data_IF_573387623716
#
_entry.id   IF_573387623716
#
_cell.length_a   1.000
_cell.length_b   1.000
_cell.length_c   1.000
_cell.angle_alpha   90.00
_cell.angle_beta   90.00
_cell.angle_gamma   90.00
#
_symmetry.space_group_name_H-M   'P 1'
#
loop_
_entity.id
_entity.type
_entity.pdbx_description
1 polymer ?
#
# COMPACT_ATOMS: atom_id res chain seq x y z
N UNK A 1 22.68 88.47 -19.97
CA UNK A 1 23.85 89.89 -20.12
C UNK A 1 24.07 89.79 -18.23
N UNK A 2 25.27 89.30 -17.78
CA UNK A 2 25.57 89.55 -16.88
C UNK A 2 26.04 91.12 -16.57
N UNK A 3 25.39 91.87 -15.89
CA UNK A 3 25.40 93.30 -15.32
C UNK A 3 26.15 92.97 -14.08
N UNK A 4 26.97 93.97 -13.48
CA UNK A 4 27.39 94.33 -12.26
C UNK A 4 25.97 95.16 -12.12
N UNK A 5 24.87 95.18 -10.84
CA UNK A 5 23.59 96.12 -10.46
C UNK A 5 24.49 96.21 -9.35
N UNK A 6 24.75 97.68 -9.56
CA UNK A 6 24.82 99.02 -8.64
C UNK A 6 24.00 98.57 -7.41
N UNK A 7 23.93 98.40 -6.03
CA UNK A 7 23.77 99.39 -5.17
C UNK A 7 22.31 100.03 -5.09
N UNK A 8 21.76 99.55 -5.46
CA UNK A 8 20.03 99.78 -5.21
C UNK A 8 18.85 98.58 -4.99
N UNK A 9 18.83 98.05 -3.91
CA UNK A 9 18.36 97.04 -3.45
C UNK A 9 16.91 97.51 -2.62
N UNK A 10 15.89 97.17 -3.59
CA UNK A 10 14.67 97.19 -2.37
C UNK A 10 14.07 95.87 -1.62
N UNK A 11 13.97 96.12 -0.64
CA UNK A 11 13.51 94.61 0.44
C UNK A 11 14.68 93.56 0.15
N UNK A 12 15.44 93.86 -0.10
CA UNK A 12 16.98 92.72 -0.14
C UNK A 12 16.74 92.40 -1.60
N UNK A 13 16.00 92.84 -2.20
CA UNK A 13 16.12 92.46 -3.85
C UNK A 13 16.59 93.55 -5.13
N UNK A 14 17.29 93.11 -6.25
CA UNK A 14 17.94 93.94 -6.93
C UNK A 14 17.03 94.89 -7.62
N UNK A 15 17.02 96.17 -7.70
CA UNK A 15 16.49 96.70 -8.47
C UNK A 15 16.33 96.81 -10.07
N UNK A 16 15.51 96.46 -11.11
CA UNK A 16 16.24 95.50 -12.49
C UNK A 16 15.18 96.73 -13.81
N UNK A 17 16.01 96.85 -14.32
CA UNK A 17 15.59 98.48 -15.32
C UNK A 17 14.20 97.49 -16.22
N UNK A 18 13.62 98.59 -16.50
CA UNK A 18 12.50 98.50 -16.90
C UNK A 18 12.19 97.47 -18.40
N UNK A 19 11.62 96.74 -18.00
CA UNK A 19 11.11 95.32 -19.45
C UNK A 19 11.62 94.33 -18.75
N UNK A 20 12.15 94.36 -17.63
CA UNK A 20 12.56 93.02 -16.56
C UNK A 20 11.91 92.31 -15.20
N UNK A 21 10.70 91.66 -15.67
CA UNK A 21 9.80 91.64 -14.54
C UNK A 21 10.30 90.11 -14.40
N UNK A 22 10.87 89.10 -14.35
CA UNK A 22 10.88 87.83 -14.56
C UNK A 22 12.62 87.63 -14.31
N UNK A 23 12.84 87.14 -13.01
CA UNK A 23 14.44 87.02 -12.23
C UNK A 23 14.30 85.60 -11.19
N UNK A 24 16.13 84.97 -11.37
CA UNK A 24 15.77 84.22 -10.07
C UNK A 24 17.60 84.55 -9.40
N UNK A 25 17.31 84.96 -8.00
CA UNK A 25 18.41 85.74 -7.28
C UNK A 25 18.87 84.73 -6.52
N UNK A 26 19.75 84.21 -6.83
CA UNK A 26 20.66 83.45 -5.63
C UNK A 26 22.13 84.63 -4.75
N UNK A 27 21.34 84.50 -3.53
CA UNK A 27 22.16 85.11 -2.69
C UNK A 27 22.98 84.77 -1.67
N UNK A 28 23.96 83.47 -1.98
CA UNK A 28 24.97 82.61 -1.67
C UNK A 28 24.68 81.81 -1.09
N UNK A 29 22.99 81.65 -0.29
CA UNK A 29 22.37 80.77 0.89
C UNK A 29 21.29 80.35 -0.02
N UNK A 30 20.34 81.19 -0.59
CA UNK A 30 18.73 80.91 -1.19
C UNK A 30 18.94 81.49 -2.57
N UNK A 31 18.20 80.36 -3.15
CA UNK A 31 17.71 81.11 -4.97
C UNK A 31 16.39 81.17 -4.83
N UNK A 32 15.92 82.96 -4.73
CA UNK A 32 14.63 83.27 -4.47
C UNK A 32 13.99 83.70 -6.41
N UNK A 33 13.22 82.97 -6.63
CA UNK A 33 12.48 83.21 -8.29
C UNK A 33 11.04 84.39 -7.82
N UNK A 34 11.52 85.74 -8.49
CA UNK A 34 10.39 86.55 -8.73
C UNK A 34 9.71 86.62 -10.17
N UNK A 35 8.61 86.96 -10.14
CA UNK A 35 7.84 87.23 -11.50
C UNK A 35 6.81 88.59 -11.18
N UNK A 36 6.96 89.55 -11.98
CA UNK A 36 5.90 91.17 -11.75
C UNK A 36 5.67 91.09 -10.44
N UNK A 37 7.47 91.18 -9.67
CA UNK A 37 7.16 91.67 -8.07
C UNK A 37 6.25 90.48 -6.95
N UNK A 38 6.35 89.78 -7.82
CA UNK A 38 5.75 88.79 -6.74
C UNK A 38 7.21 87.04 -7.04
N UNK A 39 6.98 86.97 -5.25
CA UNK A 39 7.64 85.20 -5.12
C UNK A 39 7.05 84.26 -5.66
N UNK A 40 7.67 83.98 -6.16
CA UNK A 40 7.22 82.43 -6.76
C UNK A 40 8.48 80.93 -5.89
N UNK A 41 6.92 80.52 -5.57
CA UNK A 41 7.48 79.42 -4.69
C UNK A 41 7.67 78.08 -5.59
N UNK A 42 8.89 77.97 -6.06
CA UNK A 42 9.62 76.65 -6.42
C UNK A 42 10.06 75.26 -5.67
N UNK A 43 9.92 75.29 -4.71
CA UNK A 43 9.65 74.32 -3.88
C UNK A 43 7.95 73.35 -3.77
N UNK A 44 7.30 73.76 -4.03
CA UNK A 44 5.81 73.55 -4.86
C UNK A 44 6.06 72.38 -5.40
N UNK A 45 5.47 70.95 -5.47
CA UNK A 45 5.71 69.65 -6.14
C UNK A 45 5.20 70.11 -7.25
N UNK A 46 4.31 70.88 -7.88
CA UNK A 46 3.78 70.98 -9.19
C UNK A 46 4.29 71.99 -9.92
N UNK A 47 5.38 72.88 -9.02
CA UNK A 47 6.43 73.52 -9.85
C UNK A 47 7.20 73.13 -10.88
N UNK A 48 7.21 73.30 -12.11
CA UNK A 48 8.13 72.80 -12.97
C UNK A 48 9.83 73.51 -12.87
N UNK A 49 9.80 74.25 -12.14
CA UNK A 49 10.97 74.58 -11.67
C UNK A 49 11.76 73.67 -10.98
N UNK A 50 11.09 72.69 -9.77
CA UNK A 50 11.65 71.75 -8.50
C UNK A 50 13.08 71.00 -9.30
N UNK A 51 13.12 70.70 -10.52
CA UNK A 51 13.85 69.33 -11.44
C UNK A 51 14.72 70.39 -12.02
N UNK A 52 14.21 71.82 -12.02
CA UNK A 52 15.71 72.83 -13.21
C UNK A 52 16.35 73.30 -11.81
N UNK A 53 15.84 73.61 -10.43
CA UNK A 53 17.03 74.08 -9.18
C UNK A 53 17.97 72.97 -8.81
N UNK A 54 18.92 73.31 -9.95
CA UNK A 54 20.11 72.43 -9.28
C UNK A 54 20.04 72.19 -7.50
N UNK A 55 20.11 70.74 -7.18
CA UNK A 55 20.68 70.30 -5.60
C UNK A 55 21.57 71.16 -4.72
N UNK A 56 21.45 71.77 -4.19
CA UNK A 56 22.63 72.80 -3.83
C UNK A 56 22.68 72.21 -2.42
N UNK A 57 22.16 71.32 -1.93
CA UNK A 57 22.60 70.29 -1.07
C UNK A 57 24.41 69.53 -1.04
N UNK A 58 24.53 69.61 -2.22
CA UNK A 58 25.86 68.39 -2.78
C UNK A 58 27.02 69.63 -2.84
N UNK A 59 26.95 70.74 -2.45
CA UNK A 59 28.03 72.24 -2.23
C UNK A 59 27.59 72.21 -1.16
N UNK A 60 28.99 72.97 0.03
CA UNK A 60 29.36 73.50 0.68
C UNK A 60 28.95 74.50 0.57
N UNK A 61 28.24 75.01 1.92
CA UNK A 61 27.75 76.18 2.51
C UNK A 61 28.65 77.44 2.21
N UNK A 62 29.88 77.27 2.55
CA UNK A 62 30.85 78.16 2.78
C UNK A 62 31.80 78.44 1.32
N UNK A 63 31.67 77.19 0.01
CA UNK A 63 32.20 77.68 -1.11
C UNK A 63 31.10 78.68 -1.76
N UNK A 64 29.73 78.98 -1.50
CA UNK A 64 28.90 79.30 -1.94
C UNK A 64 28.24 80.93 -1.17
N UNK A 65 28.87 81.06 -0.05
CA UNK A 65 28.50 82.40 0.83
C UNK A 65 28.90 83.79 0.06
N UNK A 66 29.87 83.89 -0.75
CA UNK A 66 30.30 85.35 -1.35
C UNK A 66 30.06 85.44 -2.70
N UNK A 67 28.63 84.10 -3.29
CA UNK A 67 28.74 83.93 -4.88
C UNK A 67 26.85 84.65 -4.79
N UNK A 68 26.88 85.43 -5.12
CA UNK A 68 25.41 86.10 -6.10
C UNK A 68 25.27 86.28 -7.45
N UNK A 69 24.25 85.50 -7.86
CA UNK A 69 23.87 85.16 -9.36
C UNK A 69 22.51 85.84 -9.46
N UNK A 70 22.16 86.77 -10.58
CA UNK A 70 21.17 87.07 -10.73
C UNK A 70 20.97 86.57 -12.49
N UNK A 71 19.92 86.26 -12.51
CA UNK A 71 19.46 85.91 -14.10
C UNK A 71 18.13 86.54 -14.29
N UNK A 72 18.30 87.66 -14.78
CA UNK A 72 16.93 88.52 -16.05
C UNK A 72 16.44 88.12 -17.09
N UNK A 73 15.33 87.42 -17.16
CA UNK A 73 14.78 87.55 -18.57
C UNK A 73 14.17 89.04 -18.93
N UNK A 74 14.03 89.66 -20.31
CA UNK A 74 13.60 90.65 -20.44
C UNK A 74 12.06 90.00 -20.97
N UNK A 75 10.91 90.80 -20.67
CA UNK A 75 9.51 90.82 -20.90
C UNK A 75 9.20 90.49 -22.86
N UNK A 76 9.86 89.92 -23.55
CA UNK A 76 9.68 88.99 -24.85
C UNK A 76 9.63 87.81 -24.40
N UNK A 77 9.41 87.14 -23.04
CA UNK A 77 8.19 86.01 -22.73
C UNK A 77 7.57 85.76 -23.98
N UNK A 78 7.35 84.92 -24.71
CA UNK A 78 6.45 84.02 -25.26
C UNK A 78 5.88 82.98 -23.98
N UNK A 79 4.60 82.63 -24.10
CA UNK A 79 4.22 81.35 -23.02
C UNK A 79 4.98 80.39 -24.03
N UNK A 80 5.86 79.43 -23.29
CA UNK A 80 6.00 78.39 -24.16
C UNK A 80 5.53 77.37 -23.05
N UNK A 81 3.90 76.92 -23.01
CA UNK A 81 3.84 76.08 -22.00
C UNK A 81 4.39 74.72 -21.56
N UNK A 82 4.77 74.33 -22.85
CA UNK A 82 5.49 72.98 -23.43
C UNK A 82 7.32 73.04 -23.65
N UNK A 83 7.69 73.72 -23.01
CA UNK A 83 9.37 73.11 -22.92
C UNK A 83 9.82 71.94 -21.89
N UNK A 84 9.68 70.73 -23.05
CA UNK A 84 10.16 69.74 -22.21
C UNK A 84 9.98 69.53 -20.97
N UNK A 85 9.46 69.87 -19.90
CA UNK A 85 9.31 69.72 -18.49
C UNK A 85 8.88 67.88 -18.37
N UNK A 86 9.83 66.55 -17.89
CA UNK A 86 8.67 65.50 -17.53
C UNK A 86 7.35 65.87 -16.89
N UNK A 87 7.25 66.85 -16.29
CA UNK A 87 6.39 67.53 -15.39
C UNK A 87 4.65 67.34 -16.41
N UNK A 88 5.23 68.24 -17.58
CA UNK A 88 4.03 68.15 -18.47
C UNK A 88 3.44 66.99 -19.08
N UNK A 89 4.49 66.19 -19.39
CA UNK A 89 4.21 64.99 -20.05
C UNK A 89 3.41 63.95 -19.12
N UNK A 90 3.70 63.93 -17.86
CA UNK A 90 3.15 63.49 -16.85
C UNK A 90 1.63 64.16 -16.08
N UNK A 91 1.23 65.56 -16.41
CA UNK A 91 0.02 65.91 -16.35
C UNK A 91 -1.13 65.48 -17.70
N UNK A 92 -0.24 65.34 -18.83
CA UNK A 92 -0.98 64.79 -20.25
C UNK A 92 -1.60 62.83 -19.81
N UNK A 93 -0.45 62.37 -19.05
CA UNK A 93 -0.47 60.88 -19.01
C UNK A 93 -1.40 60.42 -18.12
N UNK A 94 -1.43 61.41 -17.06
CA UNK A 94 -1.50 61.04 -15.31
C UNK A 94 -3.18 61.40 -16.06
N UNK A 95 -4.08 62.02 -16.37
CA UNK A 95 -5.21 61.63 -16.62
C UNK A 95 -5.92 60.50 -17.40
N UNK A 96 -4.79 59.61 -18.55
CA UNK A 96 -5.16 58.73 -19.56
C UNK A 96 -4.92 57.38 -18.62
N UNK A 97 -3.90 58.00 -17.36
CA UNK A 97 -4.00 55.97 -16.81
C UNK A 97 -4.93 56.64 -16.18
N UNK A 98 -5.20 57.24 -15.48
CA UNK A 98 -6.27 57.49 -14.45
C UNK A 98 -7.71 56.77 -14.76
N UNK A 99 -8.06 57.52 -15.80
CA UNK A 99 -9.53 57.25 -16.96
C UNK A 99 -9.25 55.71 -17.36
N UNK A 100 -8.17 54.98 -17.99
CA UNK A 100 -8.11 53.72 -17.95
C UNK A 100 -8.35 52.79 -16.77
N UNK A 101 -7.32 53.14 -15.92
CA UNK A 101 -6.81 52.29 -14.33
C UNK A 101 -8.74 52.37 -14.07
N UNK A 102 -9.47 53.20 -14.04
CA UNK A 102 -10.63 53.32 -13.73
C UNK A 102 -11.58 52.56 -14.39
N UNK A 103 -11.24 52.79 -15.34
CA UNK A 103 -12.76 51.45 -16.65
C UNK A 103 -11.90 49.82 -16.22
N UNK A 104 -10.82 49.77 -16.30
CA UNK A 104 -9.90 48.74 -15.91
C UNK A 104 -10.72 47.89 -14.04
N UNK A 105 -11.01 48.72 -13.09
CA UNK A 105 -11.55 48.63 -11.89
C UNK A 105 -13.14 48.35 -12.21
N UNK A 106 -14.16 49.10 -12.58
CA UNK A 106 -15.47 49.02 -12.95
C UNK A 106 -15.57 47.47 -14.19
N UNK A 107 -14.35 47.23 -15.24
CA UNK A 107 -14.36 45.86 -15.59
C UNK A 107 -14.16 44.75 -14.33
N UNK A 108 -13.36 45.14 -13.54
CA UNK A 108 -12.96 43.95 -12.66
C UNK A 108 -14.42 43.74 -11.47
N UNK A 109 -14.64 44.66 -11.55
CA UNK A 109 -16.13 44.80 -10.26
C UNK A 109 -17.17 43.84 -10.89
N UNK A 110 -17.35 44.62 -12.45
CA UNK A 110 -18.38 43.82 -13.16
C UNK A 110 -18.20 42.36 -13.30
N UNK A 111 -16.77 41.87 -13.28
CA UNK A 111 -16.33 40.64 -14.00
C UNK A 111 -16.64 39.72 -12.38
N UNK A 112 -16.05 40.10 -11.19
CA UNK A 112 -16.65 39.64 -9.77
C UNK A 112 -17.81 39.90 -9.38
N UNK A 113 -19.38 40.32 -9.86
CA UNK A 113 -20.25 40.65 -9.63
C UNK A 113 -20.84 39.22 -10.64
N UNK A 114 -20.36 39.22 -11.98
CA UNK A 114 -20.65 38.14 -12.82
C UNK A 114 -20.56 37.10 -12.64
N UNK A 115 -19.23 36.57 -11.48
CA UNK A 115 -18.97 35.11 -11.39
C UNK A 115 -19.39 34.91 -9.93
N UNK A 116 -20.27 35.91 -9.21
CA UNK A 116 -20.63 35.42 -8.27
C UNK A 116 -22.17 35.24 -8.35
N UNK A 117 -22.72 36.06 -9.62
CA UNK A 117 -24.08 35.18 -10.40
C UNK A 117 -24.05 33.96 -10.58
N UNK A 118 -23.20 33.93 -11.57
CA UNK A 118 -22.91 32.19 -12.34
C UNK A 118 -21.83 31.53 -11.28
N UNK A 119 -22.78 31.30 -10.21
CA UNK A 119 -22.25 30.03 -8.96
C UNK A 119 -21.39 29.02 -9.70
N UNK A 120 -22.47 28.38 -10.25
CA UNK A 120 -22.62 26.68 -10.67
C UNK A 120 -22.06 26.41 -11.37
N UNK A 121 -21.41 27.41 -12.35
CA UNK A 121 -20.63 27.36 -13.85
C UNK A 121 -19.39 27.83 -12.89
N UNK A 122 -19.19 28.67 -12.20
CA UNK A 122 -17.88 28.93 -11.62
C UNK A 122 -17.28 27.56 -10.47
N UNK A 123 -17.64 26.90 -9.98
CA UNK A 123 -18.03 25.61 -9.51
C UNK A 123 -17.57 24.90 -10.14
N UNK A 124 -18.37 24.46 -11.17
CA UNK A 124 -17.32 23.30 -12.44
C UNK A 124 -16.34 23.72 -12.94
N UNK A 125 -16.00 25.33 -13.20
CA UNK A 125 -14.73 25.47 -13.58
C UNK A 125 -13.31 25.28 -12.54
N UNK A 126 -13.84 25.64 -11.26
CA UNK A 126 -12.89 25.03 -10.37
C UNK A 126 -12.89 23.97 -10.37
N UNK A 127 -13.58 23.01 -10.76
CA UNK A 127 -13.99 21.80 -9.83
C UNK A 127 -12.90 20.75 -11.35
N UNK A 128 -12.78 21.45 -12.36
CA UNK A 128 -12.67 21.10 -13.56
C UNK A 128 -10.57 21.02 -13.72
N UNK A 129 -10.41 22.52 -12.41
CA UNK A 129 -9.06 23.39 -12.25
C UNK A 129 -8.13 22.29 -11.64
N UNK A 130 -8.78 21.73 -10.50
CA UNK A 130 -8.72 21.17 -9.50
C UNK A 130 -8.20 19.17 -9.85
N UNK A 131 -8.69 19.27 -10.89
CA UNK A 131 -8.98 17.56 -11.75
C UNK A 131 -7.88 17.45 -12.20
N UNK A 132 -7.36 18.80 -12.88
CA UNK A 132 -6.02 18.69 -14.01
C UNK A 132 -4.75 18.78 -13.04
N UNK A 133 -4.91 19.59 -11.70
CA UNK A 133 -3.86 19.97 -11.71
C UNK A 133 -3.30 18.93 -10.04
N UNK A 134 -4.52 18.10 -9.95
CA UNK A 134 -4.75 16.64 -9.19
C UNK A 134 -4.04 15.32 -9.84
N UNK A 135 -3.52 15.67 -10.84
CA UNK A 135 -2.58 14.78 -11.35
C UNK A 135 -1.05 15.26 -11.18
N UNK A 136 -0.65 15.49 -10.57
CA UNK A 136 0.57 16.55 -10.98
C UNK A 136 1.16 16.28 -9.14
N UNK A 137 2.45 15.75 -8.97
CA UNK A 137 2.65 15.76 -7.85
C UNK A 137 3.00 16.48 -7.20
N UNK A 138 2.50 16.88 -5.67
CA UNK A 138 2.78 17.59 -4.56
C UNK A 138 4.37 18.45 -5.06
N UNK A 139 5.30 17.06 -4.86
CA UNK A 139 6.54 17.92 -5.07
C UNK A 139 7.07 18.81 -6.57
N UNK A 140 6.40 18.72 -7.65
CA UNK A 140 6.69 19.75 -8.80
C UNK A 140 6.01 20.52 -8.57
N UNK A 141 4.70 20.43 -7.92
CA UNK A 141 3.92 21.82 -7.01
C UNK A 141 4.99 22.54 -6.40
N UNK A 142 5.28 22.02 -5.67
CA UNK A 142 6.32 22.81 -4.48
C UNK A 142 7.30 23.83 -4.79
N UNK A 143 8.20 22.95 -6.00
CA UNK A 143 9.19 23.73 -7.07
C UNK A 143 8.61 24.69 -8.00
N UNK A 144 7.21 24.33 -8.46
CA UNK A 144 6.56 25.63 -9.08
C UNK A 144 6.23 26.86 -8.30
N UNK A 145 5.63 26.42 -7.31
CA UNK A 145 4.94 26.97 -5.90
C UNK A 145 6.72 28.09 -5.62
N UNK A 146 7.68 28.09 -5.46
CA UNK A 146 8.87 28.17 -5.03
C UNK A 146 9.64 29.06 -5.86
N UNK A 147 9.12 28.70 -7.45
CA UNK A 147 9.70 29.63 -8.22
C UNK A 147 8.44 31.27 -8.75
N UNK A 148 7.34 30.56 -8.61
CA UNK A 148 6.24 31.64 -8.60
C UNK A 148 5.92 32.89 -7.54
N UNK A 149 6.99 32.16 -6.28
CA UNK A 149 6.96 32.92 -5.08
C UNK A 149 8.44 33.95 -5.31
N UNK A 150 9.25 33.20 -5.61
CA UNK A 150 10.51 34.20 -5.52
C UNK A 150 10.38 34.84 -7.14
N UNK A 151 10.10 34.48 -8.24
CA UNK A 151 10.63 35.44 -9.38
C UNK A 151 9.78 36.97 -9.47
N UNK A 152 8.57 37.14 -8.68
CA UNK A 152 8.25 38.98 -8.51
C UNK A 152 9.67 39.47 -7.89
N UNK A 153 10.14 38.63 -6.46
CA UNK A 153 11.22 39.88 -5.94
C UNK A 153 12.66 39.70 -6.73
N UNK A 154 12.54 38.18 -7.85
CA UNK A 154 14.13 38.81 -8.27
C UNK A 154 13.99 39.87 -9.38
N UNK A 155 12.65 40.37 -10.10
CA UNK A 155 12.50 41.01 -10.55
C UNK A 155 12.46 42.45 -9.86
N UNK A 156 11.72 42.24 -9.14
CA UNK A 156 11.82 44.04 -8.07
C UNK A 156 13.55 44.25 -7.78
N UNK A 157 14.44 43.08 -7.41
CA UNK A 157 15.33 43.31 -7.09
C UNK A 157 16.21 43.45 -7.67
N UNK A 158 16.20 43.65 -9.59
CA UNK A 158 17.15 43.63 -10.28
C UNK A 158 16.75 44.97 -11.41
N UNK A 159 15.41 45.73 -10.81
CA UNK A 159 15.20 46.45 -11.49
C UNK A 159 15.78 48.29 -10.90
N UNK A 160 15.78 47.90 -9.02
CA UNK A 160 16.26 49.20 -7.94
C UNK A 160 17.43 49.37 -8.88
N UNK A 161 18.55 48.31 -9.80
CA UNK A 161 19.65 48.53 -10.57
C UNK A 161 19.69 49.44 -11.55
N UNK A 162 18.33 49.51 -12.36
CA UNK A 162 18.29 49.86 -13.60
C UNK A 162 17.49 51.00 -13.61
N UNK A 163 16.96 51.68 -12.61
CA UNK A 163 15.71 52.73 -12.59
C UNK A 163 16.59 54.03 -12.55
N UNK A 164 17.56 54.42 -13.19
CA UNK A 164 18.59 55.34 -13.06
C UNK A 164 18.24 55.74 -15.12
N UNK A 165 18.45 54.83 -15.48
CA UNK A 165 17.81 54.99 -17.48
C UNK A 165 16.85 56.00 -17.85
N UNK A 166 15.62 56.03 -16.74
CA UNK A 166 14.80 56.85 -17.89
C UNK A 166 13.59 55.94 -17.46
N UNK A 167 12.04 56.58 -18.07
CA UNK A 167 10.45 56.37 -17.86
C UNK A 167 10.52 54.94 -18.61
N UNK A 168 10.85 54.79 -19.44
CA UNK A 168 10.48 53.23 -20.41
C UNK A 168 11.36 52.24 -19.79
N UNK A 169 12.27 52.62 -19.16
CA UNK A 169 13.23 51.15 -18.38
C UNK A 169 12.07 51.15 -17.18
N UNK A 170 11.74 51.87 -16.74
CA UNK A 170 10.54 51.77 -15.23
C UNK A 170 9.31 51.32 -15.57
N UNK A 171 8.80 51.75 -16.72
CA UNK A 171 7.67 50.90 -17.42
C UNK A 171 7.46 49.11 -17.81
N UNK A 172 8.68 49.43 -18.69
CA UNK A 172 9.46 47.91 -19.23
C UNK A 172 8.67 47.12 -17.78
N UNK A 173 10.15 47.22 -17.00
CA UNK A 173 10.21 46.48 -15.50
C UNK A 173 9.26 46.72 -14.61
N UNK A 174 8.03 47.16 -14.48
CA UNK A 174 6.98 47.16 -13.84
C UNK A 174 5.95 46.56 -14.89
N UNK A 175 5.90 46.24 -15.75
CA UNK A 175 5.16 45.50 -16.60
C UNK A 175 5.27 43.67 -16.30
N UNK A 176 6.94 43.49 -16.55
CA UNK A 176 7.08 42.49 -16.32
C UNK A 176 6.80 42.20 -14.87
N UNK A 177 7.11 42.92 -13.51
CA UNK A 177 6.65 42.69 -12.30
C UNK A 177 5.05 42.06 -12.62
N UNK A 178 4.63 43.15 -12.83
CA UNK A 178 3.02 42.92 -12.94
C UNK A 178 2.63 41.57 -13.48
N UNK A 179 3.61 40.89 -14.82
CA UNK A 179 3.40 39.98 -15.36
C UNK A 179 3.48 38.33 -14.56
N UNK A 180 4.90 38.54 -13.49
CA UNK A 180 4.95 37.10 -12.61
C UNK A 180 3.69 37.32 -11.71
N UNK A 181 3.73 38.72 -11.05
CA UNK A 181 2.72 38.63 -9.94
C UNK A 181 1.37 38.38 -10.58
N UNK A 182 0.63 38.42 -10.86
CA UNK A 182 -0.62 37.82 -12.28
C UNK A 182 -0.14 36.32 -12.34
N UNK A 183 1.13 35.59 -13.10
CA UNK A 183 1.27 34.42 -12.89
C UNK A 183 1.36 33.95 -11.33
N UNK A 184 1.91 34.32 -10.83
CA UNK A 184 2.27 33.81 -9.40
C UNK A 184 0.55 33.53 -8.54
N UNK A 185 -0.43 34.41 -8.72
CA UNK A 185 -1.94 34.93 -8.33
C UNK A 185 -2.54 33.60 -8.68
N UNK A 186 -2.64 33.22 -10.35
CA UNK A 186 -3.06 32.41 -11.28
C UNK A 186 -2.58 30.70 -10.31
N UNK A 187 -1.45 30.75 -10.60
CA UNK A 187 -0.89 29.63 -9.55
C UNK A 187 -1.29 28.98 -8.16
N UNK A 188 -1.08 30.11 -7.10
CA UNK A 188 -2.12 29.77 -6.00
C UNK A 188 -3.32 29.83 -5.85
N UNK A 189 -4.24 30.14 -6.67
CA UNK A 189 -5.77 30.07 -7.11
C UNK A 189 -5.68 28.81 -7.29
N UNK A 190 -5.13 28.11 -8.08
CA UNK A 190 -5.14 26.52 -8.92
C UNK A 190 -4.81 25.98 -7.65
N UNK A 191 -3.98 26.48 -6.63
CA UNK A 191 -3.34 25.76 -5.52
C UNK A 191 -4.58 25.54 -4.57
N UNK A 192 -4.68 26.39 -3.94
CA UNK A 192 -6.05 26.78 -2.86
C UNK A 192 -7.22 25.67 -3.52
N UNK A 193 -7.60 25.96 -4.66
CA UNK A 193 -8.45 25.00 -5.33
C UNK A 193 -8.57 23.82 -5.52
N UNK A 194 -6.96 23.60 -5.82
CA UNK A 194 -6.69 21.61 -5.80
C UNK A 194 -6.60 21.92 -4.12
N UNK A 195 -6.47 21.86 -3.11
CA UNK A 195 -6.19 22.02 -1.62
C UNK A 195 -7.50 21.59 -1.37
N UNK A 196 -8.79 23.01 -1.77
CA UNK A 196 -10.15 22.56 -1.16
C UNK A 196 -10.71 21.94 -1.60
N UNK A 197 -10.56 21.06 -2.41
CA UNK A 197 -11.41 20.39 -3.42
C UNK A 197 -10.69 18.81 -3.06
N UNK A 198 -9.67 18.46 -3.56
CA UNK A 198 -8.99 17.35 -3.62
C UNK A 198 -8.60 16.76 -2.20
N UNK A 199 -8.55 17.77 -0.83
CA UNK A 199 -7.96 17.90 0.31
C UNK A 199 -7.03 16.61 0.73
N UNK A 200 -7.33 15.47 0.81
CA UNK A 200 -6.62 14.47 1.34
C UNK A 200 -5.50 14.01 0.30
N UNK A 201 -6.20 13.76 -0.82
CA UNK A 201 -5.67 13.37 -2.31
C UNK A 201 -4.60 14.39 -3.08
N UNK A 202 -4.50 15.99 -2.67
CA UNK A 202 -3.42 16.85 -2.56
C UNK A 202 -2.46 16.15 -1.76
N UNK A 203 -1.82 15.95 -0.89
CA UNK A 203 -0.80 15.51 -0.18
C UNK A 203 -0.40 13.71 -0.32
N UNK A 204 -1.67 12.75 -0.77
CA UNK A 204 -1.18 11.46 -1.17
C UNK A 204 -0.78 11.57 -2.73
N UNK A 205 -0.96 12.01 -3.12
CA UNK A 205 -0.66 12.19 -4.71
C UNK A 205 1.09 12.46 -4.77
N UNK A 206 1.95 11.86 -4.18
CA UNK A 206 2.93 12.15 -4.43
C UNK A 206 4.49 11.34 -5.01
N UNK A 207 5.43 11.66 -4.73
CA UNK A 207 6.39 10.45 -5.85
C UNK A 207 6.78 9.48 -4.82
N UNK A 208 6.74 9.49 -3.77
CA UNK A 208 6.65 8.34 -2.71
C UNK A 208 5.25 6.98 -2.39
N UNK A 209 4.58 7.79 -3.21
CA UNK A 209 3.26 6.95 -2.74
C UNK A 209 2.72 6.53 -4.36
N UNK A 210 3.22 7.19 -5.07
CA UNK A 210 3.39 6.46 -6.49
C UNK A 210 4.48 5.69 -6.89
N UNK A 211 5.77 5.24 -5.87
CA UNK A 211 6.38 4.84 -5.99
C UNK A 211 6.27 3.18 -4.75
N UNK A 212 5.95 3.48 -4.26
CA UNK A 212 5.47 2.76 -3.01
C UNK A 212 3.55 1.74 -3.89
N UNK A 213 2.70 2.05 -4.52
CA UNK A 213 1.97 1.74 -5.51
C UNK A 213 2.53 1.29 -6.68
N UNK A 214 3.42 1.52 -7.14
CA UNK A 214 4.23 0.54 -8.45
C UNK A 214 4.70 -0.52 -7.42
N UNK A 215 5.72 -0.25 -6.32
CA UNK A 215 6.49 -1.32 -5.78
C UNK A 215 5.50 -2.21 -5.46
N UNK A 216 4.22 -2.18 -4.38
CA UNK A 216 3.12 -3.32 -4.19
C UNK A 216 2.83 -3.88 -5.45
N UNK A 217 2.43 -3.38 -6.85
CA UNK A 217 1.88 -4.07 -8.04
C UNK A 217 3.12 -4.85 -8.46
N UNK A 218 3.98 -4.44 -8.40
CA UNK A 218 5.25 -4.79 -9.23
C UNK A 218 5.48 -6.75 -8.24
N UNK A 219 5.08 -6.32 -7.17
CA UNK A 219 5.51 -7.37 -6.19
C UNK A 219 4.42 -8.51 -6.27
N UNK A 220 3.15 -8.39 -6.55
CA UNK A 220 1.96 -8.89 -6.79
C UNK A 220 1.99 -9.60 -8.55
N UNK A 221 2.98 -9.39 -9.00
CA UNK A 221 3.51 -9.91 -10.39
C UNK A 221 4.01 -11.19 -10.66
N UNK A 222 4.80 -11.47 -9.25
CA UNK A 222 5.87 -12.40 -9.60
C UNK A 222 5.69 -13.67 -8.42
N UNK A 223 6.20 -15.08 -8.83
CA UNK A 223 6.05 -15.73 -7.70
C UNK A 223 7.38 -14.99 -6.83
N UNK A 224 7.23 -16.06 -5.04
CA UNK A 224 7.65 -15.56 -4.13
C UNK A 224 9.38 -15.38 -4.49
N UNK A 225 9.83 -16.66 -5.24
CA UNK A 225 11.04 -16.80 -5.17
C UNK A 225 11.85 -15.80 -6.02
N UNK A 226 10.83 -15.76 -7.36
CA UNK A 226 11.74 -14.38 -8.21
C UNK A 226 11.37 -12.68 -7.49
N UNK A 227 10.36 -12.76 -6.49
CA UNK A 227 10.37 -11.88 -5.71
C UNK A 227 11.22 -11.00 -5.43
N UNK A 228 11.91 -12.18 -4.73
CA UNK A 228 12.73 -11.86 -3.73
C UNK A 228 14.24 -11.61 -4.18
N UNK A 229 15.02 -12.48 -5.19
CA UNK A 229 15.67 -12.24 -6.07
C UNK A 229 15.26 -10.50 -6.81
N UNK A 230 14.21 -10.42 -6.95
CA UNK A 230 13.93 -8.92 -7.62
C UNK A 230 14.01 -7.63 -6.46
N UNK A 231 14.04 -8.12 -5.74
CA UNK A 231 13.55 -7.26 -4.53
C UNK A 231 15.66 -7.18 -4.38
N UNK A 232 16.35 -8.05 -4.33
CA UNK A 232 17.98 -8.01 -4.11
C UNK A 232 18.19 -7.41 -5.04
N UNK A 233 18.12 -7.46 -6.78
CA UNK A 233 18.35 -6.69 -7.82
C UNK A 233 17.83 -5.06 -7.84
N UNK A 234 16.67 -5.02 -7.27
CA UNK A 234 16.25 -3.71 -6.78
C UNK A 234 16.90 -2.75 -6.15
N UNK A 235 17.69 -3.70 -4.77
CA UNK A 235 18.04 -3.14 -3.78
C UNK A 235 19.50 -2.94 -4.39
N UNK A 236 20.16 -3.67 -4.70
CA UNK A 236 21.64 -3.23 -5.72
C UNK A 236 21.16 -2.06 -6.13
N UNK A 237 20.58 -2.10 -7.52
CA UNK A 237 20.04 -0.57 -8.53
C UNK A 237 19.96 0.55 -7.41
N UNK A 238 19.21 0.51 -6.23
CA UNK A 238 18.99 1.54 -5.64
C UNK A 238 20.20 2.55 -4.97
N UNK A 239 21.20 1.26 -4.38
CA UNK A 239 21.96 1.79 -3.36
C UNK A 239 23.12 1.86 -4.71
N UNK A 240 23.23 1.55 -5.88
CA UNK A 240 24.04 2.22 -6.78
C UNK A 240 23.74 3.56 -7.42
N UNK A 241 22.43 4.32 -7.03
CA UNK A 241 22.17 5.18 -7.61
C UNK A 241 22.40 6.35 -6.48
N UNK A 242 21.83 5.81 -5.32
CA UNK A 242 22.10 6.65 -3.54
C UNK A 242 23.63 6.47 -3.67
N UNK A 243 24.86 6.29 -4.09
CA UNK A 243 26.03 5.81 -3.85
C UNK A 243 26.47 6.60 -4.82
N UNK A 244 26.25 6.86 -5.82
CA UNK A 244 26.39 7.60 -7.35
C UNK A 244 26.21 9.08 -6.68
N UNK A 245 24.78 9.57 -6.23
CA UNK A 245 24.38 10.52 -5.75
C UNK A 245 25.01 11.29 -4.61
N UNK A 246 25.35 10.70 -3.64
CA UNK A 246 26.30 10.54 -2.35
C UNK A 246 27.14 11.18 -2.73
N UNK A 247 28.15 10.78 -3.62
CA UNK A 247 29.66 11.15 -4.33
C UNK A 247 29.37 12.26 -4.63
N UNK A 248 28.29 12.43 -5.75
CA UNK A 248 27.84 14.01 -6.24
C UNK A 248 27.89 15.09 -5.44
N UNK A 249 27.55 14.56 -3.78
CA UNK A 249 26.24 15.73 -3.43
C UNK A 249 27.95 15.95 -2.37
N UNK A 250 28.48 14.83 -1.94
CA UNK A 250 29.18 15.05 -0.66
C UNK A 250 30.64 16.39 -1.28
N UNK A 251 30.82 16.69 -2.95
CA UNK A 251 31.85 18.25 -3.62
C UNK A 251 31.03 19.37 -3.51
N UNK A 252 29.59 18.86 -3.62
CA UNK A 252 28.62 20.02 -3.55
C UNK A 252 28.34 21.08 -2.58
N UNK A 253 27.71 19.56 -1.43
CA UNK A 253 27.46 20.06 0.06
C UNK A 253 27.29 18.89 0.70
N UNK A 254 29.10 18.56 1.53
CA UNK A 254 29.17 17.44 2.17
C UNK A 254 28.00 17.05 3.36
N UNK A 255 27.50 18.19 4.17
CA UNK A 255 26.12 17.28 5.09
C UNK A 255 24.92 16.65 4.08
N UNK A 256 24.61 16.73 3.29
CA UNK A 256 23.85 15.89 2.17
C UNK A 256 24.21 15.12 1.79
N UNK A 257 25.62 14.59 1.31
CA UNK A 257 26.09 13.43 1.00
C UNK A 257 26.16 12.57 2.27
N UNK A 258 26.49 12.80 3.05
CA UNK A 258 25.90 12.03 4.49
C UNK A 258 25.33 11.61 4.69
N UNK A 259 24.06 12.19 4.62
CA UNK A 259 22.98 11.67 5.11
C UNK A 259 21.92 11.00 3.68
N UNK A 260 22.87 10.91 2.53
CA UNK A 260 22.32 10.32 1.60
C UNK A 260 23.08 8.56 1.62
N UNK A 261 24.03 8.60 2.27
CA UNK A 261 24.74 7.36 2.09
C UNK A 261 24.44 6.96 3.95
N UNK A 262 24.11 7.41 4.11
CA UNK A 262 23.03 6.78 5.73
C UNK A 262 21.67 6.13 5.48
N UNK A 263 21.30 7.04 4.45
CA UNK A 263 19.85 6.20 4.00
C UNK A 263 20.36 5.37 3.26
N UNK A 264 21.37 4.32 2.61
CA UNK A 264 21.40 3.50 1.69
C UNK A 264 21.89 2.43 2.70
N UNK A 265 22.71 3.11 4.05
CA UNK A 265 23.22 1.58 4.59
C UNK A 265 22.11 1.30 5.46
N UNK A 266 21.08 2.25 5.52
CA UNK A 266 19.51 1.84 6.67
C UNK A 266 19.06 1.35 5.98
N UNK A 267 18.56 1.34 4.37
CA UNK A 267 17.75 0.07 3.41
C UNK A 267 18.52 -0.78 3.11
N UNK A 268 20.03 -1.18 3.58
CA UNK A 268 20.36 -2.27 3.67
C UNK A 268 20.14 -3.17 4.78
N UNK A 269 20.40 -2.44 5.54
CA UNK A 269 20.07 -2.93 7.41
C UNK A 269 18.39 -3.67 7.22
N UNK A 270 17.60 -2.68 6.91
CA UNK A 270 16.19 -2.98 6.76
C UNK A 270 15.84 -4.22 5.99
N UNK A 271 16.84 -4.31 4.57
CA UNK A 271 16.56 -5.51 3.92
C UNK A 271 17.02 -6.71 4.16
N UNK A 272 18.17 -6.56 5.31
CA UNK A 272 18.70 -7.54 5.84
C UNK A 272 17.66 -8.62 6.51
N UNK A 273 17.00 -7.55 8.07
CA UNK A 273 16.23 -7.93 8.64
C UNK A 273 15.04 -8.17 8.52
N UNK A 274 14.15 -7.93 7.16
CA UNK A 274 13.34 -8.46 6.67
C UNK A 274 13.50 -9.85 6.03
N UNK A 275 14.52 -10.00 5.45
CA UNK A 275 15.04 -11.12 4.69
C UNK A 275 15.68 -12.16 6.19
N UNK A 276 15.75 -12.16 7.02
CA UNK A 276 16.01 -12.89 8.52
C UNK A 276 14.45 -13.57 8.89
N UNK A 277 13.91 -12.33 8.79
CA UNK A 277 12.18 -12.92 9.61
C UNK A 277 11.80 -13.78 8.15
N UNK A 278 11.80 -13.46 6.74
CA UNK A 278 11.47 -14.55 6.16
C UNK A 278 12.16 -16.13 5.88
N UNK A 279 13.55 -15.80 6.46
CA UNK A 279 13.87 -17.33 7.05
C UNK A 279 13.54 -18.08 8.19
N UNK A 280 13.06 -17.10 8.93
CA UNK A 280 12.58 -17.64 10.26
C UNK A 280 10.95 -18.40 10.07
N UNK A 281 10.26 -17.16 9.35
CA UNK A 281 9.15 -18.01 9.15
C UNK A 281 9.24 -19.63 8.02
N UNK A 282 10.19 -19.61 7.14
CA UNK A 282 10.49 -20.56 6.19
C UNK A 282 10.78 -22.05 7.28
N UNK A 283 11.64 -21.40 8.18
CA UNK A 283 11.99 -22.41 8.83
C UNK A 283 10.95 -23.40 9.89
N UNK A 284 9.96 -22.34 10.43
CA UNK A 284 8.61 -22.85 10.92
C UNK A 284 7.91 -23.79 10.08
N UNK A 285 7.80 -23.14 8.48
CA UNK A 285 7.32 -24.12 7.56
C UNK A 285 7.59 -25.91 7.68
N UNK A 286 8.90 -25.43 7.44
CA UNK A 286 9.73 -26.83 6.69
C UNK A 286 9.24 -27.85 8.38
N UNK A 287 9.81 -27.13 10.01
CA UNK A 287 9.38 -27.61 11.16
C UNK A 287 8.21 -28.18 11.13
N UNK A 288 6.93 -27.52 10.50
CA UNK A 288 5.75 -27.97 10.71
C UNK A 288 5.50 -29.42 9.61
N UNK A 289 6.34 -29.03 8.76
CA UNK A 289 5.74 -30.36 7.52
C UNK A 289 6.54 -31.91 7.94
N UNK A 290 7.61 -31.65 8.60
CA UNK A 290 7.99 -32.28 10.14
C UNK A 290 7.22 -32.66 10.85
N UNK A 291 6.80 -31.98 11.43
CA UNK A 291 5.42 -32.51 12.50
C UNK A 291 4.54 -33.24 11.81
N UNK A 292 3.91 -33.01 10.70
CA UNK A 292 2.55 -33.63 10.03
C UNK A 292 3.51 -35.26 9.64
N UNK A 293 4.50 -35.13 9.07
CA UNK A 293 5.07 -36.56 9.14
C UNK A 293 4.77 -37.46 9.57
N UNK A 294 5.01 -36.95 10.86
CA UNK A 294 5.48 -37.93 12.30
C UNK A 294 4.30 -38.11 12.76
N UNK A 295 3.19 -37.23 12.25
CA UNK A 295 1.40 -37.52 12.47
C UNK A 295 0.82 -36.97 13.26
N UNK A 296 1.70 -35.89 13.84
CA UNK A 296 0.87 -34.72 14.97
C UNK A 296 0.31 -33.69 14.00
N UNK A 297 -1.00 -33.77 14.62
CA UNK A 297 -2.29 -32.82 13.52
C UNK A 297 -2.64 -31.81 14.21
N UNK A 298 -2.59 -31.90 15.53
CA UNK A 298 -3.26 -30.86 16.55
C UNK A 298 -3.17 -29.66 16.42
N UNK A 299 -1.69 -29.00 15.69
CA UNK A 299 -2.24 -27.53 15.60
C UNK A 299 -1.83 -27.05 14.38
N UNK A 300 -2.45 -25.87 13.54
CA UNK A 300 -2.25 -25.22 12.64
C UNK A 300 -1.33 -24.34 12.40
N UNK A 301 -0.35 -24.17 11.29
CA UNK A 301 0.70 -23.37 11.51
C UNK A 301 0.08 -22.14 11.49
N UNK A 302 0.58 -21.56 11.93
CA UNK A 302 0.46 -19.92 12.24
C UNK A 302 1.34 -18.60 12.22
N UNK A 303 1.18 -17.99 10.78
CA UNK A 303 2.55 -17.04 10.27
C UNK A 303 1.67 -15.98 10.59
N UNK A 304 2.26 -14.79 10.64
CA UNK A 304 1.52 -13.59 10.44
C UNK A 304 1.25 -13.22 8.73
N UNK A 305 -0.08 -12.77 9.23
CA UNK A 305 -0.85 -12.34 7.15
C UNK A 305 0.39 -11.00 6.67
N UNK A 306 0.85 -10.67 6.97
CA UNK A 306 1.97 -9.84 6.34
C UNK A 306 3.37 -10.91 6.03
N UNK A 307 3.46 -12.13 6.16
CA UNK A 307 4.59 -13.20 6.04
C UNK A 307 4.60 -13.45 4.39
N UNK A 308 5.67 -13.33 3.66
CA UNK A 308 5.57 -13.78 2.34
C UNK A 308 5.09 -15.07 1.82
N UNK A 309 5.29 -16.16 2.91
CA UNK A 309 5.36 -17.52 2.81
C UNK A 309 3.72 -17.57 3.59
N UNK A 310 2.83 -16.78 4.01
CA UNK A 310 1.67 -16.62 4.62
C UNK A 310 0.83 -17.72 3.40
N UNK A 311 0.55 -17.70 2.16
CA UNK A 311 -0.12 -18.28 1.67
C UNK A 311 0.00 -20.22 1.54
N UNK A 312 1.63 -19.90 1.57
CA UNK A 312 2.12 -21.50 1.70
C UNK A 312 1.52 -22.17 2.66
N UNK A 313 1.96 -21.25 3.97
CA UNK A 313 1.10 -21.67 5.07
C UNK A 313 -0.47 -22.27 5.34
N UNK A 314 -1.09 -21.04 4.50
CA UNK A 314 -2.52 -21.72 4.76
C UNK A 314 -3.04 -22.87 3.75
N UNK A 315 -2.47 -23.05 2.97
CA UNK A 315 -2.31 -24.43 1.96
C UNK A 315 -2.19 -25.28 2.58
N UNK A 316 -1.15 -25.32 3.16
CA UNK A 316 -0.62 -26.48 4.15
C UNK A 316 -1.41 -26.44 5.62
N UNK A 317 -1.94 -26.14 5.69
CA UNK A 317 -3.07 -25.87 7.06
C UNK A 317 -4.41 -26.29 6.72
N UNK A 318 -5.04 -26.06 5.22
CA UNK A 318 -5.61 -26.77 4.48
C UNK A 318 -5.63 -28.15 4.11
N UNK A 319 -4.33 -28.38 3.65
CA UNK A 319 -3.96 -29.84 3.21
C UNK A 319 -3.71 -31.00 4.59
N UNK A 320 -3.41 -30.25 5.55
CA UNK A 320 -3.78 -31.35 6.79
C UNK A 320 -4.83 -31.12 7.65
N UNK A 321 -6.07 -30.26 7.21
CA UNK A 321 -7.19 -30.16 7.77
C UNK A 321 -7.97 -31.41 6.86
N UNK A 322 -8.00 -31.59 5.34
CA UNK A 322 -8.24 -32.32 4.62
C UNK A 322 -8.23 -33.83 4.98
N UNK A 323 -6.58 -34.07 5.60
CA UNK A 323 -6.25 -35.39 5.85
C UNK A 323 -6.72 -35.74 7.22
N UNK A 324 -6.80 -35.04 8.09
CA UNK A 324 -7.93 -35.61 9.23
C UNK A 324 -9.33 -35.88 9.30
N UNK A 325 -10.04 -34.98 8.05
CA UNK A 325 -11.38 -35.43 7.96
C UNK A 325 -11.67 -36.36 6.60
N UNK A 326 -10.56 -36.59 6.16
CA UNK A 326 -10.52 -37.99 5.48
C UNK A 326 -9.63 -39.04 5.81
N UNK A 327 -8.89 -39.20 6.98
CA UNK A 327 -8.91 -40.38 7.91
C UNK A 327 -10.11 -40.37 8.82
N UNK A 328 -10.99 -39.05 9.44
CA UNK A 328 -11.85 -39.41 10.42
C UNK A 328 -13.01 -40.38 9.94
N UNK A 329 -13.29 -39.72 8.50
CA UNK A 329 -14.12 -40.64 7.90
C UNK A 329 -14.00 -41.68 7.23
N UNK A 330 -12.82 -42.31 7.12
CA UNK A 330 -12.12 -43.48 6.74
C UNK A 330 -12.49 -44.63 8.10
N UNK A 331 -12.20 -44.24 9.20
CA UNK A 331 -12.14 -44.83 10.84
C UNK A 331 -13.86 -44.86 11.01
N UNK A 332 -14.80 -43.68 10.95
CA UNK A 332 -15.91 -43.49 11.14
C UNK A 332 -16.99 -45.19 9.62
N UNK A 333 -16.50 -44.82 8.21
CA UNK A 333 -16.82 -46.00 7.12
C UNK A 333 -16.61 -47.51 8.48
N UNK A 334 -15.28 -47.91 8.24
CA UNK A 334 -14.91 -49.01 9.27
C UNK A 334 -15.69 -49.65 10.22
N UNK A 335 -15.86 -48.73 10.97
CA UNK A 335 -16.85 -48.81 11.97
C UNK A 335 -18.43 -48.91 11.79
N UNK A 336 -18.91 -48.48 10.76
CA UNK A 336 -19.91 -48.43 10.47
C UNK A 336 -20.43 -49.68 9.61
N UNK A 337 -19.21 -50.22 8.61
CA UNK A 337 -19.60 -51.76 8.15
C UNK A 337 -19.25 -52.70 9.51
N UNK A 338 -18.61 -52.39 10.58
CA UNK A 338 -18.45 -53.04 11.53
C UNK A 338 -20.06 -53.69 12.35
N UNK A 339 -20.56 -52.81 12.89
CA UNK A 339 -21.90 -52.21 13.31
C UNK A 339 -22.62 -52.85 12.34
N UNK A 340 -22.86 -52.82 10.97
CA UNK A 340 -24.13 -53.52 10.19
C UNK A 340 -23.90 -54.53 10.35
N UNK A 341 -22.60 -55.32 10.09
CA UNK A 341 -22.78 -56.34 9.92
C UNK A 341 -22.84 -57.33 11.40
N UNK A 342 -22.49 -56.71 12.50
CA UNK A 342 -22.68 -56.87 13.97
C UNK A 342 -24.35 -57.28 14.03
N UNK A 343 -25.07 -56.17 13.75
CA UNK A 343 -26.63 -56.08 13.75
C UNK A 343 -27.37 -56.87 12.62
N UNK A 344 -26.82 -57.12 11.68
CA UNK A 344 -27.57 -57.79 10.33
C UNK A 344 -27.38 -59.16 10.76
N UNK A 345 -26.16 -59.70 11.36
CA UNK A 345 -25.57 -61.02 11.94
C UNK A 345 -26.78 -61.75 13.03
N UNK A 346 -27.08 -60.36 13.75
CA UNK A 346 -28.23 -60.39 15.45
C UNK A 346 -29.57 -61.24 14.47
N UNK A 347 -29.66 -59.78 13.78
CA UNK A 347 -31.27 -60.20 13.61
C UNK A 347 -31.63 -61.81 12.51
N UNK A 348 -30.70 -62.04 11.55
CA UNK A 348 -30.69 -63.39 11.27
C UNK A 348 -30.31 -64.90 12.09
N UNK A 349 -29.42 -64.85 12.71
CA UNK A 349 -29.69 -65.97 13.85
C UNK A 349 -30.95 -66.02 14.39
N UNK A 350 -32.13 -64.89 14.85
CA UNK A 350 -33.25 -65.44 15.39
C UNK A 350 -34.14 -66.11 14.73
N UNK A 351 -34.37 -65.72 13.43
CA UNK A 351 -35.32 -66.65 12.67
C UNK A 351 -34.71 -68.12 12.25
N UNK A 352 -33.42 -68.44 11.91
CA UNK A 352 -32.53 -69.38 11.56
C UNK A 352 -33.24 -70.30 13.01
N UNK A 353 -32.66 -69.68 14.39
CA UNK A 353 -33.01 -70.81 15.30
C UNK A 353 -34.56 -71.25 15.53
N UNK A 354 -35.39 -70.45 15.08
CA UNK A 354 -36.65 -70.99 14.86
C UNK A 354 -36.53 -71.98 13.85
N UNK A 355 -35.98 -72.12 12.31
CA UNK A 355 -36.33 -72.80 11.70
C UNK A 355 -35.67 -74.00 11.67
N UNK A 356 -34.12 -74.39 12.87
CA UNK A 356 -33.61 -75.51 12.98
C UNK A 356 -34.81 -75.82 14.05
N UNK A 357 -34.96 -74.83 15.12
CA UNK A 357 -36.20 -75.55 16.37
C UNK A 357 -37.27 -76.51 15.46
N UNK A 358 -37.41 -75.99 14.25
CA UNK A 358 -39.22 -76.40 13.41
C UNK A 358 -38.17 -77.88 12.84
N UNK A 359 -37.65 -77.66 11.95
CA UNK A 359 -36.90 -78.51 11.39
C UNK A 359 -36.31 -79.95 12.49
N UNK A 360 -35.93 -79.64 13.51
CA UNK A 360 -36.00 -80.33 15.03
C UNK A 360 -36.96 -81.31 15.48
N UNK A 361 -38.19 -80.42 15.16
CA UNK A 361 -39.14 -81.52 15.39
C UNK A 361 -39.80 -81.90 14.59
N UNK A 362 -39.61 -81.33 13.23
CA UNK A 362 -40.18 -82.16 12.28
C UNK A 362 -39.36 -84.00 11.74
N UNK A 363 -38.49 -83.86 12.61
CA UNK A 363 -37.27 -85.36 12.73
C UNK A 363 -38.14 -86.04 13.39
N UNK A 364 -38.79 -85.09 14.61
CA UNK A 364 -38.91 -86.56 15.62
C UNK A 364 -39.92 -87.21 15.56
N UNK A 365 -40.83 -86.65 13.97
CA UNK A 365 -42.21 -86.90 13.77
C UNK A 365 -42.19 -88.43 13.35
N UNK A 366 -43.14 -89.46 14.38
CA UNK A 366 -42.71 -91.02 13.52
C UNK A 366 -44.06 -91.08 12.57
N UNK A 367 -44.06 -92.13 11.65
CA UNK A 367 -44.78 -92.52 10.46
C UNK A 367 -45.08 -91.89 9.24
N UNK A 368 -43.57 -90.38 9.07
CA UNK A 368 -43.92 -89.41 7.88
C UNK A 368 -43.45 -90.85 6.66
N UNK A 369 -43.79 -90.07 5.59
CA UNK A 369 -43.33 -91.15 4.00
C UNK A 369 -41.92 -90.88 3.63
N UNK A 370 -41.32 -91.68 2.86
CA UNK A 370 -39.55 -91.42 3.22
C UNK A 370 -38.96 -90.33 2.83
N UNK A 371 -39.87 -90.03 1.60
CA UNK A 371 -39.55 -88.44 0.98
C UNK A 371 -39.37 -87.57 1.61
N UNK A 372 -40.46 -87.49 2.30
CA UNK A 372 -40.59 -86.01 3.17
C UNK A 372 -39.15 -86.30 4.57
N UNK A 373 -38.86 -87.35 5.03
CA UNK A 373 -37.92 -87.56 5.67
C UNK A 373 -36.70 -87.02 5.20
N UNK A 374 -36.37 -86.99 3.76
CA UNK A 374 -35.18 -86.87 2.98
C UNK A 374 -35.42 -85.30 2.79
N UNK A 375 -36.42 -84.86 3.01
CA UNK A 375 -37.11 -83.36 2.53
C UNK A 375 -36.05 -82.49 4.17
N UNK A 376 -36.09 -82.94 5.11
CA UNK A 376 -36.30 -82.49 6.73
C UNK A 376 -35.03 -83.19 6.34
N UNK A 377 -34.22 -83.94 6.31
CA UNK A 377 -32.49 -84.45 6.29
C UNK A 377 -32.09 -83.26 5.77
N UNK A 378 -32.55 -82.63 4.78
CA UNK A 378 -31.96 -81.75 3.45
C UNK A 378 -31.95 -80.27 4.37
N UNK A 379 -32.97 -80.40 4.85
CA UNK A 379 -33.65 -78.72 5.68
C UNK A 379 -32.58 -78.72 6.64
N UNK A 380 -32.33 -79.53 7.39
CA UNK A 380 -31.63 -79.98 8.92
C UNK A 380 -30.36 -79.48 8.14
N UNK A 381 -29.34 -80.13 7.36
CA UNK A 381 -28.06 -80.26 7.04
C UNK A 381 -28.27 -78.64 6.25
N UNK A 382 -29.25 -78.28 5.68
CA UNK A 382 -28.89 -76.85 5.12
C UNK A 382 -29.11 -75.28 5.77
N UNK A 383 -29.87 -75.70 7.35
CA UNK A 383 -30.14 -74.89 8.41
C UNK A 383 -28.90 -74.70 9.06
N UNK A 384 -28.60 -76.07 9.38
CA UNK A 384 -26.89 -75.77 10.00
C UNK A 384 -25.96 -75.52 9.25
N UNK A 385 -25.75 -76.01 8.52
CA UNK A 385 -25.20 -74.65 7.40
C UNK A 385 -25.08 -73.23 7.46
N UNK A 386 -25.99 -72.97 7.25
CA UNK A 386 -26.52 -71.19 7.16
C UNK A 386 -26.14 -71.01 8.83
N UNK A 387 -25.78 -71.46 10.13
CA UNK A 387 -25.78 -71.10 10.95
C UNK A 387 -24.55 -71.32 11.27
N UNK A 388 -23.37 -72.13 10.72
CA UNK A 388 -21.94 -72.11 11.15
C UNK A 388 -21.87 -70.63 9.71
N UNK A 389 -22.24 -70.31 8.53
CA UNK A 389 -21.85 -69.38 7.83
C UNK A 389 -22.08 -67.70 8.49
N UNK A 390 -23.26 -67.51 9.15
CA UNK A 390 -23.59 -66.72 10.22
C UNK A 390 -22.93 -66.08 11.19
N UNK A 391 -22.30 -67.50 11.76
CA UNK A 391 -21.39 -67.59 13.21
C UNK A 391 -19.99 -67.29 12.89
N UNK A 392 -19.10 -67.74 11.55
CA UNK A 392 -18.19 -67.10 10.60
C UNK A 392 -18.04 -65.80 10.58
N UNK A 393 -19.22 -65.20 9.76
CA UNK A 393 -19.27 -64.11 9.06
C UNK A 393 -19.08 -63.02 10.18
N UNK A 394 -20.09 -63.28 11.42
CA UNK A 394 -19.84 -62.38 13.22
C UNK A 394 -18.19 -62.58 13.78
N UNK A 395 -17.52 -63.80 13.32
CA UNK A 395 -16.24 -64.20 14.02
C UNK A 395 -15.20 -63.08 13.49
N UNK A 396 -15.31 -63.20 11.75
CA UNK A 396 -14.36 -62.50 11.23
C UNK A 396 -14.99 -60.97 11.23
N UNK A 397 -16.16 -60.70 11.52
CA UNK A 397 -16.28 -59.14 11.23
C UNK A 397 -15.69 -58.69 13.05
N UNK A 398 -16.17 -59.45 14.00
CA UNK A 398 -15.48 -59.24 14.86
C UNK A 398 -13.54 -59.16 15.24
N UNK A 399 -13.14 -60.14 14.13
CA UNK A 399 -12.06 -60.58 14.06
C UNK A 399 -11.48 -58.83 13.68
N UNK A 400 -12.26 -58.29 12.70
CA UNK A 400 -11.31 -56.98 11.70
C UNK A 400 -11.87 -55.77 12.32
N UNK A 401 -11.98 -56.00 13.92
CA UNK A 401 -12.37 -54.65 14.85
C UNK A 401 -10.90 -54.27 15.24
N UNK A 402 -9.84 -54.63 15.61
CA UNK A 402 -9.34 -54.93 16.17
C UNK A 402 -9.66 -54.97 18.10
N UNK A 403 -11.38 -55.58 18.04
CA UNK A 403 -12.08 -55.75 19.76
C UNK A 403 -11.98 -57.56 20.11
N UNK A 404 -11.19 -58.34 19.23
CA UNK A 404 -11.19 -59.66 19.91
C UNK A 404 -10.49 -59.48 21.27
N UNK A 405 -10.66 -59.67 22.08
CA UNK A 405 -10.45 -60.21 23.27
C UNK A 405 -10.55 -61.51 23.41
N UNK A 406 -8.72 -61.39 23.28
CA UNK A 406 -7.77 -63.10 23.38
C UNK A 406 -8.46 -63.97 25.03
N UNK A 407 -8.11 -64.55 25.67
CA UNK A 407 -8.17 -64.93 27.00
C UNK A 407 -7.14 -65.87 26.95
N UNK A 408 -5.80 -65.42 27.20
CA UNK A 408 -4.67 -66.26 27.35
C UNK A 408 -4.34 -66.67 28.18
N UNK A 409 -4.39 -68.04 27.77
CA UNK A 409 -3.96 -68.82 29.08
C UNK A 409 -3.16 -69.70 28.85
N UNK A 410 -2.29 -70.45 29.56
CA UNK A 410 -0.90 -71.29 29.73
C UNK A 410 -1.27 -72.86 28.65
N UNK A 411 -1.64 -73.15 27.66
CA UNK A 411 -2.00 -74.40 27.53
C UNK A 411 -1.17 -75.13 26.70
N UNK A 412 -0.69 -77.09 26.79
CA UNK A 412 -0.21 -77.60 25.93
C UNK A 412 -0.55 -77.79 24.49
N UNK A 413 -0.09 -77.53 23.55
CA UNK A 413 -0.05 -77.68 21.94
C UNK A 413 -0.50 -79.17 21.70
N UNK A 414 0.42 -79.93 22.64
CA UNK A 414 0.44 -81.30 21.82
C UNK A 414 -1.01 -81.63 22.41
N UNK A 415 -1.55 -81.58 23.61
CA UNK A 415 -3.16 -81.88 24.20
C UNK A 415 -3.66 -81.33 23.69
N UNK A 416 -4.13 -80.17 23.24
CA UNK A 416 -4.87 -79.33 22.07
C UNK A 416 -5.21 -80.58 21.35
N UNK A 417 -4.07 -80.15 20.28
CA UNK A 417 -4.23 -81.03 18.42
C UNK A 417 -4.42 -82.04 18.83
N UNK A 418 -4.75 -83.09 19.58
CA UNK A 418 -4.75 -84.63 20.09
C UNK A 418 -6.36 -84.43 20.84
N UNK A 419 -6.88 -83.45 21.52
CA UNK A 419 -8.18 -83.78 21.61
C UNK A 419 -8.88 -83.21 20.18
N UNK A 420 -8.29 -82.41 19.33
CA UNK A 420 -8.97 -81.90 18.33
C UNK A 420 -9.20 -82.75 17.32
N UNK A 421 -8.02 -83.86 17.40
CA UNK A 421 -7.90 -85.41 16.30
C UNK A 421 -9.01 -85.95 17.16
N UNK A 422 -9.12 -86.29 18.19
CA UNK A 422 -10.24 -87.04 18.94
C UNK A 422 -11.42 -87.17 18.88
N UNK A 423 -11.72 -85.72 18.98
CA UNK A 423 -12.77 -84.82 18.44
C UNK A 423 -13.47 -84.98 16.99
N UNK A 424 -12.41 -85.02 16.44
CA UNK A 424 -13.03 -85.12 14.67
C UNK A 424 -13.23 -86.75 13.75
N UNK A 425 -12.82 -87.62 14.85
CA UNK A 425 -11.91 -89.30 14.92
C UNK A 425 -13.14 -89.37 13.88
N UNK A 426 -14.82 -89.75 13.72
CA UNK A 426 -15.73 -89.94 12.85
C UNK A 426 -15.60 -89.41 11.80
N UNK A 427 -14.96 -88.05 11.07
CA UNK A 427 -15.07 -87.63 9.85
C UNK A 427 -13.36 -88.22 9.13
N UNK A 428 -12.36 -87.76 10.22
CA UNK A 428 -11.29 -88.49 10.15
C UNK A 428 -11.93 -89.98 9.41
N UNK A 429 -12.50 -91.00 10.07
CA UNK A 429 -12.41 -92.19 9.46
C UNK A 429 -13.43 -92.33 8.24
N UNK A 430 -14.34 -91.45 7.95
CA UNK A 430 -15.25 -91.45 7.10
C UNK A 430 -14.43 -90.81 6.05
N UNK A 431 -13.30 -90.04 6.03
CA UNK A 431 -12.62 -89.98 4.73
C UNK A 431 -11.96 -90.64 4.32
N UNK A 432 -11.67 -91.47 4.75
CA UNK A 432 -10.47 -92.58 3.96
C UNK A 432 -9.00 -92.67 4.36
N UNK A 433 -9.04 -90.97 4.52
CA UNK A 433 -7.66 -90.39 4.31
C UNK A 433 -6.76 -91.24 5.82
N UNK A 434 -5.53 -91.58 5.82
CA UNK A 434 -4.43 -91.83 6.64
C UNK A 434 -3.46 -91.14 7.10
N UNK A 435 -3.84 -90.57 8.57
CA UNK A 435 -3.21 -89.30 9.49
C UNK A 435 -1.96 -90.14 9.85
N UNK A 436 -1.49 -89.24 9.76
CA UNK A 436 0.53 -89.13 9.86
C UNK A 436 0.74 -88.43 11.03
N UNK A 437 0.66 -88.57 12.32
CA UNK A 437 0.82 -87.65 13.41
C UNK A 437 2.51 -87.55 13.81
N UNK A 438 3.10 -86.49 14.20
CA UNK A 438 4.22 -85.89 14.36
C UNK A 438 4.55 -85.38 15.64
N UNK A 439 4.00 -85.61 16.63
CA UNK A 439 3.60 -84.98 18.08
C UNK A 439 4.66 -85.09 19.18
N UNK A 440 5.33 -84.24 19.53
CA UNK A 440 6.46 -84.36 20.50
C UNK A 440 5.77 -85.00 22.17
N UNK A 441 6.58 -86.18 22.29
CA UNK A 441 5.81 -86.11 23.96
C UNK A 441 6.18 -85.37 24.62
N UNK A 442 7.11 -84.71 24.86
CA UNK A 442 7.47 -83.36 25.92
C UNK A 442 6.18 -82.17 25.38
N UNK A 443 5.60 -82.02 26.89
CA UNK A 443 4.52 -80.66 26.81
C UNK A 443 4.92 -79.40 26.37
N UNK A 444 4.35 -79.19 25.13
CA UNK A 444 5.01 -77.88 24.57
C UNK A 444 4.08 -76.22 25.35
N UNK A 445 4.38 -76.17 26.30
CA UNK A 445 3.17 -74.94 26.94
C UNK A 445 3.46 -73.56 25.64
N UNK A 446 2.28 -73.22 25.35
CA UNK A 446 1.94 -71.68 25.01
C UNK A 446 1.43 -70.98 25.46
N UNK A 447 0.63 -69.84 25.47
CA UNK A 447 0.54 -68.67 25.79
C UNK A 447 -1.00 -68.43 24.68
N UNK A 448 -1.72 -68.75 24.67
CA UNK A 448 -2.94 -69.16 23.38
C UNK A 448 -4.53 -68.47 24.34
N UNK A 449 -5.31 -68.32 23.22
CA UNK A 449 -6.95 -68.64 23.83
C UNK A 449 -7.28 -69.70 22.95
N UNK A 450 -7.97 -71.32 23.91
CA UNK A 450 -7.23 -72.30 23.58
C UNK A 450 -8.91 -72.85 22.89
N UNK A 451 -9.79 -71.56 23.09
CA UNK A 451 -10.95 -72.16 22.33
C UNK A 451 -10.69 -71.58 20.65
N UNK A 452 -10.05 -70.43 20.01
CA UNK A 452 -9.82 -69.85 19.38
C UNK A 452 -9.17 -70.82 18.39
N UNK A 453 -8.13 -71.39 19.01
CA UNK A 453 -6.86 -72.40 18.52
C UNK A 453 -7.46 -73.83 18.03
N UNK A 454 -8.35 -73.88 19.04
CA UNK A 454 -9.10 -75.24 18.52
C UNK A 454 -9.41 -75.12 17.82
N UNK A 455 -10.49 -74.54 17.26
CA UNK A 455 -11.21 -73.67 16.25
C UNK A 455 -10.36 -73.40 14.69
N UNK A 456 -8.73 -73.31 14.65
CA UNK A 456 -8.14 -72.88 13.68
C UNK A 456 -7.92 -74.74 13.29
N UNK A 457 -7.53 -75.32 14.41
CA UNK A 457 -7.05 -76.85 14.30
C UNK A 457 -7.70 -77.38 13.25
N UNK A 458 -9.20 -77.12 13.95
CA UNK A 458 -10.68 -77.78 13.37
C UNK A 458 -10.76 -77.51 11.77
N UNK A 459 -10.76 -76.46 11.70
CA UNK A 459 -10.53 -75.88 10.71
C UNK A 459 -9.61 -76.12 9.34
N UNK A 460 -8.60 -76.37 9.76
CA UNK A 460 -6.89 -76.59 8.74
C UNK A 460 -7.33 -78.01 8.84
N UNK A 461 -7.92 -79.05 9.78
CA UNK A 461 -8.16 -80.33 9.76
C UNK A 461 -9.18 -80.97 8.96
N UNK A 462 -10.24 -80.06 9.08
CA UNK A 462 -11.56 -80.30 8.42
C UNK A 462 -11.41 -79.83 6.53
N UNK A 463 -10.35 -78.69 6.04
CA UNK A 463 -9.97 -78.75 4.72
C UNK A 463 -9.31 -79.69 4.27
N UNK A 464 -8.32 -80.21 5.21
CA UNK A 464 -7.77 -81.67 5.28
C UNK A 464 -8.37 -82.47 4.31
N UNK A 465 -9.08 -82.64 5.23
CA UNK A 465 -10.44 -84.07 4.85
C UNK A 465 -10.55 -83.64 3.68
N UNK A 466 -11.45 -82.44 3.40
CA UNK A 466 -12.49 -82.28 2.46
C UNK A 466 -11.78 -82.21 0.74
N UNK A 467 -10.38 -81.87 0.87
CA UNK A 467 -9.52 -81.74 0.12
C UNK A 467 -8.82 -82.46 -0.63
N UNK A 468 -8.29 -82.97 0.53
CA UNK A 468 -7.13 -84.50 -0.67
C UNK A 468 -8.72 -85.81 -0.33
#
# INVERSE_FOLDING_TARGET
MIKNISDEFVDNFPNLPAGYNYYWYFDGEKLSIMENGKKIDYNILDSGYRSLVPNLRYYNADELENISVLVAVKDTLVENVYANSPYYREQLVLPIVGTITIILVLISLFLIIYTLLKRPEKRAFDRKLAAWSGKIWIEVKGLVSLFAFFMPLVVIGSSSYRSYMGILDGLTNGVIFSFFVLLSFWWFYLMLMDLLINRRRFFTHNSINSLLTWYRKFEKRYPWQQLMLKRAYLLVAAELILAFLSVMFVFIFFPIGLIIAGLGLYLIYRYLKEYEQTLEDFGKLIDHIELLKDGNMESPLKLPPDSTIYPAAQNLNTIQEGISIAVAEKIKSERMKIDLITNVSHDLKTPLTSIISYVDLLTKEENLPEHVTDYINILAQKSDRLKHLIQDLFDLSKASSENIALDLEKLDLGRLIQQTLGDMEEAINESGLTLKLNIPDDPVYILSDGDKLYRVWENLISNALKYY
#
